data_IF_348900708672
#
_entry.id   IF_348900708672
#
_cell.length_a   1.000
_cell.length_b   1.000
_cell.length_c   1.000
_cell.angle_alpha   90.00
_cell.angle_beta   90.00
_cell.angle_gamma   90.00
#
_symmetry.space_group_name_H-M   'P 1'
#
loop_
_entity.id
_entity.type
_entity.pdbx_description
1 polymer ?
#
# COMPACT_ATOMS: atom_id res chain seq x y z
N UNK A 1 -7.14 -9.04 16.61
CA UNK A 1 -7.89 -8.09 15.55
C UNK A 1 -8.59 -6.77 16.24
N UNK A 2 -8.67 -7.30 17.49
CA UNK A 2 -9.03 -6.15 18.36
C UNK A 2 -8.12 -5.13 19.04
N UNK A 3 -7.02 -5.65 18.91
CA UNK A 3 -5.83 -5.46 19.55
C UNK A 3 -4.80 -4.92 18.45
N UNK A 4 -4.65 -4.57 16.95
CA UNK A 4 -4.39 -4.00 16.14
C UNK A 4 -5.07 -2.55 16.26
N UNK A 5 -3.71 -1.44 15.67
CA UNK A 5 -4.45 -0.07 15.43
C UNK A 5 -5.12 0.24 14.51
N UNK A 6 -6.27 1.14 13.85
CA UNK A 6 -6.94 1.19 13.36
C UNK A 6 -6.67 1.00 12.10
N UNK A 7 -5.97 1.73 11.78
CA UNK A 7 -4.93 1.92 10.53
C UNK A 7 -4.49 1.09 9.63
N UNK A 8 -3.37 0.29 10.40
CA UNK A 8 -3.18 -1.01 9.98
C UNK A 8 -3.90 -2.08 9.81
N UNK A 9 -4.90 -2.53 10.52
CA UNK A 9 -5.98 -3.39 10.19
C UNK A 9 -6.59 -3.04 8.94
N UNK A 10 -7.06 -1.84 8.48
CA UNK A 10 -7.90 -1.61 7.71
C UNK A 10 -7.09 -1.60 6.27
N UNK A 11 -6.12 -0.99 6.51
CA UNK A 11 -4.88 -1.65 5.14
C UNK A 11 -4.51 -2.98 4.83
N UNK A 12 -4.27 -3.83 6.11
CA UNK A 12 -4.44 -4.95 5.60
C UNK A 12 -5.26 -5.91 4.97
N UNK A 13 -6.36 -5.70 5.77
CA UNK A 13 -7.48 -5.97 5.09
C UNK A 13 -8.11 -5.69 3.79
N UNK A 14 -7.80 -4.42 3.37
CA UNK A 14 -8.01 -3.93 2.37
C UNK A 14 -7.33 -4.43 0.60
N UNK A 15 -5.85 -5.01 1.62
CA UNK A 15 -4.33 -5.28 0.83
C UNK A 15 -5.13 -6.96 0.74
N UNK A 16 -5.48 -7.68 1.42
CA UNK A 16 -5.73 -9.15 1.33
C UNK A 16 -7.16 -8.87 0.39
N UNK A 17 -8.08 -8.51 0.80
CA UNK A 17 -9.46 -8.31 -0.15
C UNK A 17 -9.12 -8.28 -1.64
N UNK A 18 -8.03 -7.30 -1.62
CA UNK A 18 -7.79 -7.20 -3.26
C UNK A 18 -7.24 -7.91 -3.85
N UNK A 19 -5.82 -8.20 -2.89
CA UNK A 19 -5.36 -9.59 -3.98
C UNK A 19 -6.07 -10.75 -3.55
N UNK A 20 -7.25 -11.34 -2.83
CA UNK A 20 -7.65 -12.57 -2.88
C UNK A 20 -9.19 -12.03 -4.13
N UNK A 21 -9.20 -10.95 -4.06
CA UNK A 21 -10.25 -10.59 -5.45
C UNK A 21 -9.67 -10.82 -6.96
N UNK A 22 -8.57 -10.28 -6.91
CA UNK A 22 -7.81 -10.69 -7.78
C UNK A 22 -7.25 -12.20 -8.36
N UNK A 23 -7.46 -13.15 -7.05
CA UNK A 23 -6.70 -14.37 -7.69
C UNK A 23 -8.21 -15.50 -7.59
N UNK A 24 -9.46 -15.02 -7.25
CA UNK A 24 -10.33 -15.43 -7.80
C UNK A 24 -11.09 -15.30 -9.08
N UNK A 25 -10.04 -14.29 -9.62
CA UNK A 25 -10.60 -14.29 -11.11
C UNK A 25 -11.71 -12.70 -10.93
N UNK A 26 -12.22 -12.77 -10.26
CA UNK A 26 -13.14 -11.96 -9.76
C UNK A 26 -12.91 -10.28 -10.56
N UNK A 27 -11.71 -10.03 -10.79
CA UNK A 27 -11.08 -8.54 -11.18
C UNK A 27 -9.93 -9.39 -11.79
N UNK A 28 -9.98 -9.06 -13.21
CA UNK A 28 -9.27 -9.31 -14.34
C UNK A 28 -7.80 -8.64 -13.78
N UNK A 29 -6.45 -9.76 -13.68
CA UNK A 29 -5.12 -8.73 -13.42
C UNK A 29 -4.77 -7.88 -14.56
N UNK A 30 -4.99 -8.01 -15.31
CA UNK A 30 -4.60 -6.87 -16.70
C UNK A 30 -5.13 -5.51 -15.85
N UNK A 31 -6.70 -5.59 -15.51
CA UNK A 31 -7.04 -3.90 -15.01
C UNK A 31 -6.71 -3.89 -13.93
N UNK A 32 -5.75 -4.45 -12.89
CA UNK A 32 -4.66 -4.41 -12.46
C UNK A 32 -3.43 -3.38 -12.51
N UNK A 33 -2.92 -4.00 -13.91
CA UNK A 33 -1.75 -3.33 -14.81
C UNK A 33 -1.63 -1.68 -14.38
N UNK A 34 -0.92 -1.13 -13.60
CA UNK A 34 -0.71 0.42 -13.90
C UNK A 34 -0.20 0.64 -15.29
N UNK A 35 -1.27 1.24 -16.23
CA UNK A 35 -1.57 2.05 -17.31
C UNK A 35 -0.96 3.47 -17.24
N UNK A 36 -0.45 3.95 -16.59
CA UNK A 36 -0.44 5.15 -15.92
C UNK A 36 -0.97 6.54 -17.23
N UNK A 37 -0.87 5.92 -18.78
CA UNK A 37 -1.09 6.25 -19.83
C UNK A 37 -2.75 6.70 -19.77
N UNK A 38 -3.36 5.25 -19.34
CA UNK A 38 -4.76 5.71 -18.93
C UNK A 38 -4.94 6.38 -18.08
N UNK A 39 -4.43 6.37 -17.27
CA UNK A 39 -5.01 7.22 -15.53
C UNK A 39 -5.41 8.61 -16.11
N UNK A 40 -4.10 8.73 -16.45
CA UNK A 40 -3.63 10.60 -16.35
C UNK A 40 -5.09 10.88 -17.96
N UNK A 41 -5.13 9.98 -18.88
CA UNK A 41 -5.57 10.99 -20.06
C UNK A 41 -7.54 10.39 -19.33
N UNK A 42 -8.01 9.29 -18.86
CA UNK A 42 -8.84 8.73 -18.27
C UNK A 42 -9.76 9.32 -17.22
N UNK A 43 -8.79 9.45 -16.05
CA UNK A 43 -8.83 10.07 -14.59
C UNK A 43 -9.70 8.91 -13.70
N UNK A 44 -9.11 7.80 -14.55
CA UNK A 44 -9.53 6.36 -13.60
C UNK A 44 -9.15 5.98 -11.98
N UNK A 45 -9.24 7.30 -11.53
CA UNK A 45 -8.90 7.01 -9.59
C UNK A 45 -8.68 5.84 -9.13
N UNK A 46 -9.73 5.01 -9.11
CA UNK A 46 -9.93 3.63 -8.64
C UNK A 46 -8.69 2.46 -9.13
N UNK A 47 -7.77 3.18 -9.85
CA UNK A 47 -6.79 2.10 -10.69
C UNK A 47 -5.36 2.35 -9.62
N UNK A 48 -5.47 3.94 -8.90
CA UNK A 48 -4.20 4.03 -7.91
C UNK A 48 -4.72 3.79 -7.11
N UNK A 49 -6.14 3.73 -6.73
CA UNK A 49 -6.21 3.20 -5.19
C UNK A 49 -6.05 1.74 -4.68
N UNK A 50 -6.20 0.96 -6.10
CA UNK A 50 -5.74 -0.90 -5.97
C UNK A 50 -4.43 -1.01 -6.14
N UNK A 51 -3.65 -0.48 -6.98
CA UNK A 51 -2.67 -0.47 -7.16
C UNK A 51 -1.72 -0.73 -5.71
N UNK A 52 -2.27 0.07 -4.85
CA UNK A 52 -1.78 0.47 -3.66
C UNK A 52 -2.06 -0.56 -2.26
N UNK A 53 -3.09 -0.79 -2.63
CA UNK A 53 -3.48 -2.37 -1.80
C UNK A 53 -2.85 -3.52 -2.50
N UNK A 54 -2.75 -3.61 -4.23
CA UNK A 54 -2.19 -4.84 -4.26
C UNK A 54 -0.94 -5.14 -4.68
N UNK A 55 -0.58 -6.87 -3.82
CA UNK A 55 0.88 -6.72 -3.45
C UNK A 55 1.08 -8.27 -4.25
N UNK A 56 0.80 -8.25 -6.22
CA UNK A 56 1.08 -9.20 -6.78
C UNK A 56 -0.21 -10.37 -6.57
N UNK A 57 0.64 -11.61 -6.94
CA UNK A 57 -0.40 -12.92 -6.89
C UNK A 57 -0.02 -13.32 -5.46
N UNK A 58 -1.00 -14.34 -5.32
CA UNK A 58 -1.10 -14.94 -3.99
C UNK A 58 0.19 -15.96 -3.81
N UNK A 59 1.50 -15.86 -3.46
CA UNK A 59 2.49 -16.69 -2.81
C UNK A 59 3.43 -16.55 -1.85
N UNK A 60 4.69 -16.68 -1.72
CA UNK A 60 5.16 -15.77 -0.55
C UNK A 60 6.07 -15.16 -0.47
N UNK A 61 5.70 -14.01 -1.76
CA UNK A 61 6.55 -12.86 -2.28
C UNK A 61 5.15 -11.78 -1.21
N UNK A 62 3.86 -12.34 -1.84
CA UNK A 62 2.85 -11.62 -0.94
C UNK A 62 2.66 -11.66 0.05
N UNK A 63 3.25 -13.05 1.13
CA UNK A 63 2.93 -13.34 2.28
C UNK A 63 4.37 -12.33 3.33
N UNK A 64 5.09 -12.10 2.41
CA UNK A 64 6.55 -11.58 2.92
C UNK A 64 5.97 -9.99 2.97
N UNK A 65 5.94 -9.88 1.58
CA UNK A 65 5.22 -8.33 1.42
C UNK A 65 4.36 -7.55 2.86
N UNK A 66 2.60 -8.70 2.91
CA UNK A 66 1.90 -8.31 3.78
C UNK A 66 2.68 -8.55 4.93
N UNK A 67 3.40 -9.58 5.72
CA UNK A 67 4.21 -9.77 6.87
C UNK A 67 5.20 -8.06 7.30
N UNK A 68 5.63 -7.72 6.53
CA UNK A 68 6.59 -6.04 6.36
C UNK A 68 5.48 -4.91 6.63
N UNK A 69 4.71 -4.82 5.53
CA UNK A 69 3.32 -4.12 5.90
C UNK A 69 2.42 -4.48 7.08
N UNK A 70 2.42 -5.62 7.77
CA UNK A 70 1.43 -5.44 9.23
C UNK A 70 2.68 -4.72 10.33
N UNK A 71 3.96 -5.72 10.02
CA UNK A 71 4.61 -5.08 10.98
C UNK A 71 5.36 -3.81 11.54
N UNK A 72 5.58 -2.55 10.12
CA UNK A 72 6.29 -1.74 10.59
C UNK A 72 4.94 -0.74 10.52
N UNK A 73 3.42 -0.93 9.63
CA UNK A 73 2.40 -0.36 9.76
C UNK A 73 1.99 -0.43 11.34
N UNK A 74 2.10 -1.46 12.45
CA UNK A 74 2.04 -1.44 13.66
C UNK A 74 2.73 -0.59 14.47
N UNK A 75 4.36 -0.76 14.27
CA UNK A 75 5.16 0.02 15.16
C UNK A 75 5.50 1.03 14.59
N UNK A 76 5.09 1.81 13.87
CA UNK A 76 4.84 3.10 13.57
C UNK A 76 3.59 3.65 14.06
N UNK A 77 2.60 3.00 14.12
CA UNK A 77 1.29 3.63 14.62
C UNK A 77 0.93 3.43 15.62
N UNK A 78 1.26 2.51 16.79
CA UNK A 78 2.07 2.19 18.20
C UNK A 78 2.62 2.79 18.75
N UNK A 79 3.84 2.70 18.17
CA UNK A 79 5.33 3.51 18.64
C UNK A 79 5.41 4.87 18.49
N UNK A 80 5.50 5.36 17.41
CA UNK A 80 5.76 6.74 16.75
C UNK A 80 4.81 7.54 16.84
N UNK A 81 3.15 7.00 16.43
CA UNK A 81 2.62 7.75 16.40
C UNK A 81 1.09 7.11 17.45
N UNK A 82 1.14 7.34 18.31
CA UNK A 82 0.24 6.90 19.19
C UNK A 82 -0.47 8.04 19.66
N UNK A 83 -1.78 7.94 20.00
CA UNK A 83 -2.42 8.65 19.51
C UNK A 83 -2.84 10.41 18.44
N UNK A 84 -1.63 9.75 17.33
CA UNK A 84 -1.44 10.68 16.04
C UNK A 84 -2.00 10.00 15.50
N UNK A 85 -3.02 9.33 15.10
CA UNK A 85 -3.42 8.20 13.96
C UNK A 85 -3.55 8.96 12.75
N UNK A 86 -4.03 10.42 13.03
CA UNK A 86 -4.57 11.25 11.63
C UNK A 86 -2.82 11.45 11.08
N UNK A 87 -1.87 12.22 11.71
CA UNK A 87 -0.68 12.64 11.30
C UNK A 87 -0.02 11.17 10.61
N UNK A 88 -0.02 9.84 11.07
CA UNK A 88 0.35 9.03 10.56
C UNK A 88 -0.57 8.57 9.13
N UNK A 89 -2.11 8.96 9.11
CA UNK A 89 -2.62 8.91 7.85
C UNK A 89 -2.07 9.67 7.12
N UNK A 90 -1.89 10.84 7.08
CA UNK A 90 -1.48 12.45 6.71
C UNK A 90 0.09 11.54 5.79
N UNK A 91 1.10 10.71 6.54
CA UNK A 91 2.32 10.63 6.22
C UNK A 91 2.05 9.58 5.14
N UNK A 92 0.89 8.84 4.88
CA UNK A 92 0.71 7.23 4.15
C UNK A 92 -0.13 8.10 2.44
N UNK A 93 -0.45 9.21 3.08
CA UNK A 93 -1.49 10.18 1.87
C UNK A 93 -0.44 10.60 0.92
N UNK A 94 0.36 11.28 1.51
CA UNK A 94 1.41 12.21 0.94
C UNK A 94 2.32 11.24 0.79
N UNK A 95 3.12 10.11 0.88
CA UNK A 95 3.94 9.28 0.07
C UNK A 95 2.91 8.75 -0.72
N UNK A 96 2.36 7.91 -0.66
CA UNK A 96 0.89 7.73 -1.96
C UNK A 96 0.94 8.55 -2.90
N UNK A 97 0.73 9.98 -2.29
CA UNK A 97 0.68 11.27 -3.77
C UNK A 97 2.17 11.30 -4.09
N UNK A 98 3.05 11.33 -3.94
CA UNK A 98 4.51 11.31 -4.37
C UNK A 98 4.82 10.27 -4.79
N UNK A 99 4.80 9.11 -4.89
CA UNK A 99 4.60 7.92 -5.20
C UNK A 99 3.35 7.91 -6.60
N UNK A 100 2.63 8.59 -6.52
CA UNK A 100 1.66 8.51 -8.04
C UNK A 100 1.81 9.32 -8.81
N UNK A 101 2.78 10.36 -8.53
CA UNK A 101 3.58 11.75 -9.26
C UNK A 101 4.59 10.99 -9.73
N UNK A 102 5.57 10.41 -9.17
CA UNK A 102 6.76 9.83 -9.40
C UNK A 102 6.83 8.24 -10.56
N UNK A 103 5.73 7.32 -10.27
CA UNK A 103 5.32 6.92 -11.14
C UNK A 103 5.29 6.29 -12.35
N UNK A 104 4.48 7.04 -12.96
CA UNK A 104 4.80 7.71 -14.78
C UNK A 104 6.35 7.71 -15.11
N UNK A 105 7.12 8.69 -14.89
CA UNK A 105 8.77 8.85 -15.05
C UNK A 105 9.19 7.58 -14.71
N UNK A 106 9.00 6.67 -13.75
CA UNK A 106 9.78 5.49 -13.39
C UNK A 106 9.49 4.15 -14.08
N UNK A 107 8.05 4.17 -14.42
CA UNK A 107 7.42 2.99 -15.06
C UNK A 107 7.34 1.61 -14.01
N UNK A 108 7.02 2.47 -13.06
CA UNK A 108 7.13 1.07 -11.46
C UNK A 108 5.83 1.15 -11.84
N UNK A 109 5.50 -0.09 -11.51
CA UNK A 109 4.56 -1.12 -12.12
C UNK A 109 3.26 -1.78 -10.88
N UNK A 110 3.93 -1.80 -9.59
CA UNK A 110 3.46 -1.61 -8.41
C UNK A 110 3.66 -0.91 -6.84
N UNK A 111 3.05 0.14 -6.32
CA UNK A 111 3.13 1.22 -6.09
C UNK A 111 2.76 0.47 -4.18
N UNK A 112 2.68 -0.54 -3.93
CA UNK A 112 2.17 -0.89 -2.77
C UNK A 112 3.82 -1.38 -2.30
N UNK A 113 4.78 -2.12 -3.13
CA UNK A 113 5.90 -2.52 -2.46
C UNK A 113 7.00 -1.20 -2.06
N UNK A 114 6.48 -0.58 -3.03
CA UNK A 114 7.06 0.86 -2.79
C UNK A 114 6.59 1.59 -1.35
N UNK A 115 5.35 1.57 -1.42
CA UNK A 115 4.58 2.36 -0.14
C UNK A 115 5.59 1.59 1.31
N UNK A 116 5.24 0.04 0.94
CA UNK A 116 6.18 -0.68 2.23
C UNK A 116 7.00 -0.34 2.58
N UNK A 117 8.20 0.32 1.39
CA UNK A 117 9.42 0.31 1.90
C UNK A 117 9.71 2.12 2.00
N UNK A 118 9.07 3.00 1.46
CA UNK A 118 8.87 3.81 2.53
C UNK A 118 8.74 3.77 4.21
N UNK A 119 7.66 2.92 4.60
CA UNK A 119 7.41 3.02 5.85
C UNK A 119 8.24 2.84 6.57
N UNK A 120 9.58 1.16 6.10
CA UNK A 120 10.25 0.78 6.45
C UNK A 120 11.29 1.90 7.00
N UNK A 121 11.52 2.59 5.59
CA UNK A 121 12.89 3.76 5.86
C UNK A 121 12.21 5.14 6.73
N UNK A 122 11.21 5.24 6.90
CA UNK A 122 10.49 6.40 7.92
C UNK A 122 10.82 5.54 9.30
N UNK A 123 10.77 4.59 9.31
CA UNK A 123 10.52 3.99 10.91
C UNK A 123 12.38 3.58 11.12
N UNK A 124 12.67 3.20 10.11
CA UNK A 124 14.91 3.17 10.62
C UNK A 124 15.14 4.31 10.59
N UNK A 125 14.93 5.40 9.86
CA UNK A 125 15.14 6.72 10.48
C UNK A 125 15.12 7.09 12.08
N UNK A 126 13.72 6.84 12.65
CA UNK A 126 13.17 7.60 13.94
C UNK A 126 13.99 6.33 14.89
N UNK A 127 14.28 5.53 14.21
CA UNK A 127 14.87 4.22 15.45
C UNK A 127 16.57 4.58 15.24
N UNK A 128 17.46 5.32 14.43
CA UNK A 128 18.22 5.71 14.68
C UNK A 128 18.98 6.37 16.31
#
# INVERSE_FOLDING_TARGET
YKSMPIITRTYLTLSFVTTAGCALELISPFSVYFNARLIVQKFQLWRLVTNFFFFGSLGLDFLFHMFFLARYCKLLEEGSFRNRTADFFWMLVFGAGLLSCIAPFVHVQFLGSSLTFMMVYVWGRRNE
#
